data_IF_923978316712
#
_entry.id   IF_923978316712
#
_cell.length_a   1.000
_cell.length_b   1.000
_cell.length_c   1.000
_cell.angle_alpha   90.00
_cell.angle_beta   90.00
_cell.angle_gamma   90.00
#
_symmetry.space_group_name_H-M   'P 1'
#
loop_
_entity.id
_entity.type
_entity.pdbx_description
1 polymer ?
#
# COMPACT_ATOMS: atom_id res chain seq x y z
N UNK A 1 -6.11 -13.58 32.04
CA UNK A 1 -6.26 -13.14 30.93
C UNK A 1 -4.90 -13.84 30.01
N UNK A 2 -5.18 -13.67 28.71
CA UNK A 2 -4.15 -14.16 27.94
C UNK A 2 -4.30 -12.75 26.99
N UNK A 3 -2.97 -13.13 26.44
CA UNK A 3 -2.53 -11.66 25.68
C UNK A 3 -1.98 -12.35 24.03
N UNK A 4 -2.50 -11.88 23.14
CA UNK A 4 -2.05 -12.30 21.89
C UNK A 4 -1.38 -10.91 20.80
N UNK A 5 -0.37 -11.35 19.90
CA UNK A 5 0.42 -10.46 19.39
C UNK A 5 0.21 -10.42 18.03
N UNK A 6 -0.07 -11.30 17.12
CA UNK A 6 -0.41 -11.91 15.76
C UNK A 6 1.74 -12.64 15.50
N UNK A 7 2.24 -12.90 16.56
CA UNK A 7 3.47 -14.43 16.17
C UNK A 7 3.13 -15.48 16.19
N UNK A 8 2.11 -16.28 16.53
CA UNK A 8 1.74 -17.71 16.58
C UNK A 8 0.43 -18.05 15.96
N UNK A 9 0.11 -17.80 15.06
CA UNK A 9 -1.33 -17.67 14.53
C UNK A 9 -2.04 -19.46 15.08
N UNK A 10 -1.27 -20.19 15.17
CA UNK A 10 -2.19 -21.82 15.51
C UNK A 10 -2.57 -21.51 16.86
N UNK A 11 -1.18 -21.04 17.85
CA UNK A 11 -2.08 -21.07 19.34
C UNK A 11 -2.20 -19.94 19.46
N UNK A 12 -2.52 -18.64 18.53
CA UNK A 12 -3.22 -17.48 18.89
C UNK A 12 -4.66 -18.16 18.33
N UNK A 13 -5.19 -18.73 17.23
CA UNK A 13 -6.47 -19.43 16.44
C UNK A 13 -7.03 -20.24 17.92
N UNK A 14 -6.40 -21.28 18.79
CA UNK A 14 -6.73 -22.11 20.11
C UNK A 14 -7.28 -21.33 20.86
N UNK A 15 -6.58 -19.98 21.15
CA UNK A 15 -6.76 -19.30 22.36
C UNK A 15 -8.00 -18.46 21.73
N UNK A 16 -8.09 -17.83 20.84
CA UNK A 16 -9.38 -17.34 20.52
C UNK A 16 -10.48 -18.19 20.48
N UNK A 17 -10.45 -19.46 20.02
CA UNK A 17 -11.23 -20.57 19.90
C UNK A 17 -11.79 -20.72 21.37
N UNK A 18 -11.61 -20.40 22.40
CA UNK A 18 -11.80 -20.15 23.57
C UNK A 18 -11.89 -19.25 24.48
N UNK A 19 -12.21 -17.54 23.76
CA UNK A 19 -12.52 -16.23 24.35
C UNK A 19 -13.75 -16.27 24.60
N UNK A 20 -14.50 -17.07 24.36
CA UNK A 20 -16.49 -16.90 24.42
C UNK A 20 -16.77 -17.61 25.42
N UNK A 21 -15.86 -18.16 26.39
CA UNK A 21 -15.86 -19.21 27.41
C UNK A 21 -16.22 -18.00 28.77
N UNK A 22 -17.26 -18.47 29.57
CA UNK A 22 -17.45 -17.99 30.75
C UNK A 22 -16.40 -17.55 31.65
N UNK A 23 -16.12 -16.45 32.00
CA UNK A 23 -14.61 -16.03 32.52
C UNK A 23 -13.82 -15.36 32.00
N UNK A 24 -13.58 -15.77 30.89
CA UNK A 24 -12.71 -15.71 29.95
C UNK A 24 -12.06 -14.34 29.47
N UNK A 25 -10.66 -13.55 29.75
CA UNK A 25 -10.64 -12.42 29.32
C UNK A 25 -8.98 -12.53 28.12
N UNK A 26 -9.52 -12.02 27.03
CA UNK A 26 -8.61 -11.69 25.99
C UNK A 26 -8.34 -10.67 25.51
N UNK A 27 -6.86 -10.33 25.44
CA UNK A 27 -6.47 -8.90 24.94
C UNK A 27 -5.57 -9.86 23.90
N UNK A 28 -5.92 -8.40 22.81
CA UNK A 28 -5.49 -8.95 21.21
C UNK A 28 -5.17 -7.96 20.74
N UNK A 29 -4.14 -7.75 20.22
CA UNK A 29 -3.73 -6.71 19.49
C UNK A 29 -4.48 -6.93 17.77
N UNK A 30 -4.93 -5.92 17.21
CA UNK A 30 -5.51 -5.63 15.89
C UNK A 30 -5.75 -6.48 14.86
N UNK A 31 -4.45 -7.47 14.57
CA UNK A 31 -3.99 -8.33 14.14
C UNK A 31 -4.31 -9.55 14.97
N UNK A 32 -4.27 -10.41 15.53
CA UNK A 32 -4.01 -11.28 16.05
C UNK A 32 -5.97 -11.70 16.18
N UNK A 33 -5.92 -13.61 16.02
CA UNK A 33 -7.03 -13.82 16.07
C UNK A 33 -8.04 -13.25 14.70
N UNK A 34 -7.27 -13.06 14.01
CA UNK A 34 -8.39 -13.01 12.51
C UNK A 34 -8.49 -13.81 11.82
N UNK A 35 -9.85 -14.41 11.48
CA UNK A 35 -10.07 -15.46 10.95
C UNK A 35 -10.92 -16.59 11.82
N UNK A 36 -10.33 -16.39 12.73
CA UNK A 36 -11.02 -17.46 13.94
C UNK A 36 -12.14 -17.24 14.58
N UNK A 37 -13.22 -17.73 14.69
CA UNK A 37 -14.54 -17.64 15.00
C UNK A 37 -14.62 -17.22 16.98
N UNK A 38 -15.55 -17.12 17.20
CA UNK A 38 -15.54 -16.97 18.78
C UNK A 38 -17.08 -17.19 19.04
N UNK A 39 -17.12 -18.51 19.53
CA UNK A 39 -18.26 -19.35 19.97
C UNK A 39 -18.80 -19.04 21.60
N UNK A 40 -19.98 -18.61 21.96
CA UNK A 40 -20.05 -18.88 22.87
C UNK A 40 -20.54 -20.39 23.87
N UNK A 41 -19.38 -20.22 24.93
CA UNK A 41 -20.19 -20.96 25.73
C UNK A 41 -21.18 -21.25 26.53
N UNK A 42 -21.44 -22.13 27.09
CA UNK A 42 -22.46 -22.15 28.20
C UNK A 42 -22.98 -21.69 29.12
N UNK A 43 -24.24 -21.24 29.49
CA UNK A 43 -24.15 -19.93 30.29
C UNK A 43 -23.94 -18.48 29.81
N UNK A 44 -22.75 -18.10 29.05
CA UNK A 44 -22.76 -16.96 28.59
C UNK A 44 -23.96 -15.89 27.37
N UNK A 45 -24.93 -17.09 26.99
CA UNK A 45 -25.63 -16.13 26.37
C UNK A 45 -26.86 -15.47 26.52
N UNK A 46 -26.85 -15.98 28.42
CA UNK A 46 -27.62 -16.07 29.06
C UNK A 46 -26.77 -14.73 29.86
N UNK A 47 -25.41 -14.37 30.23
CA UNK A 47 -24.98 -13.33 30.92
C UNK A 47 -24.74 -12.25 29.97
N UNK A 48 -25.37 -12.15 28.99
CA UNK A 48 -25.35 -11.07 27.93
C UNK A 48 -24.32 -10.67 26.94
N UNK A 49 -23.80 -12.22 26.51
CA UNK A 49 -22.77 -12.61 25.45
C UNK A 49 -21.35 -12.04 25.83
N UNK A 50 -21.12 -11.98 24.37
CA UNK A 50 -19.37 -11.47 23.94
C UNK A 50 -19.32 -9.65 24.22
N UNK A 51 -18.78 -9.50 25.23
CA UNK A 51 -18.29 -7.97 25.35
C UNK A 51 -16.99 -7.37 24.48
N UNK A 52 -16.96 -7.04 23.60
CA UNK A 52 -15.69 -6.10 23.26
C UNK A 52 -15.04 -4.87 23.60
N UNK A 53 -13.93 -4.71 24.06
CA UNK A 53 -13.80 -3.30 24.50
C UNK A 53 -12.48 -2.95 23.32
N UNK A 54 -12.70 -1.81 22.86
CA UNK A 54 -11.32 -0.78 22.09
C UNK A 54 -11.03 -0.61 22.72
N UNK A 55 -9.52 -0.35 22.72
CA UNK A 55 -8.56 0.90 23.86
C UNK A 55 -8.34 1.77 23.22
N UNK A 56 -8.73 1.98 22.18
CA UNK A 56 -8.65 2.93 21.20
C UNK A 56 -9.76 3.13 19.75
N UNK A 57 -9.10 4.24 18.91
CA UNK A 57 -9.68 4.08 17.74
C UNK A 57 -9.03 3.82 16.34
N UNK A 58 -8.67 2.88 15.20
CA UNK A 58 -8.25 3.06 14.79
C UNK A 58 -8.43 4.27 13.70
N UNK A 59 -7.27 4.42 12.90
CA UNK A 59 -7.56 5.25 11.39
C UNK A 59 -8.49 4.76 10.62
N UNK A 60 -9.05 3.75 10.49
CA UNK A 60 -9.84 3.71 9.57
C UNK A 60 -10.98 2.64 10.54
N UNK A 61 -12.30 3.25 9.98
CA UNK A 61 -13.81 2.66 10.31
C UNK A 61 -14.10 0.93 10.01
N UNK A 62 -13.62 0.96 9.00
CA UNK A 62 -13.43 -0.79 8.77
C UNK A 62 -12.84 -2.17 9.33
N UNK A 63 -11.63 -1.36 10.50
CA UNK A 63 -10.77 -2.50 11.33
C UNK A 63 -11.60 -2.34 12.77
N UNK A 64 -12.31 -1.05 13.06
CA UNK A 64 -13.21 -0.50 14.24
C UNK A 64 -14.41 -1.63 14.27
N UNK A 65 -14.80 -1.63 12.55
CA UNK A 65 -15.95 -2.53 13.05
C UNK A 65 -15.65 -3.93 12.61
N UNK A 66 -14.58 -4.39 12.42
CA UNK A 66 -13.89 -5.70 12.38
C UNK A 66 -14.12 -5.93 13.98
N UNK A 67 -13.65 -5.23 15.03
CA UNK A 67 -13.30 -5.58 16.13
C UNK A 67 -15.01 -5.65 16.49
N UNK A 68 -15.85 -4.76 16.04
CA UNK A 68 -17.47 -4.36 16.82
C UNK A 68 -18.06 -6.58 16.37
N UNK A 69 -17.71 -6.91 15.43
CA UNK A 69 -18.23 -8.50 14.40
C UNK A 69 -17.84 -8.97 15.20
N UNK A 70 -17.03 -8.89 16.24
CA UNK A 70 -16.62 -10.50 17.03
C UNK A 70 -17.77 -11.05 17.96
N UNK A 71 -17.94 -9.60 18.38
CA UNK A 71 -19.50 -9.43 19.24
C UNK A 71 -20.81 -10.24 18.11
N UNK A 72 -21.92 -10.76 18.72
CA UNK A 72 -22.98 -10.59 18.04
C UNK A 72 -23.54 -11.46 16.88
N UNK A 73 -22.67 -12.47 16.53
CA UNK A 73 -22.53 -13.30 15.47
C UNK A 73 -23.60 -14.11 15.48
N UNK A 74 -24.38 -14.11 14.19
CA UNK A 74 -25.35 -15.21 14.23
C UNK A 74 -26.81 -15.10 15.16
N UNK A 75 -27.01 -13.61 15.47
CA UNK A 75 -27.57 -13.08 16.52
C UNK A 75 -27.69 -13.03 17.88
N UNK A 76 -26.76 -14.09 18.12
CA UNK A 76 -25.98 -13.83 19.62
C UNK A 76 -26.15 -12.62 20.27
N UNK A 77 -26.49 -12.71 21.62
CA UNK A 77 -25.84 -11.44 22.34
C UNK A 77 -24.46 -10.83 22.20
N UNK A 78 -24.45 -9.30 22.63
CA UNK A 78 -22.88 -9.23 22.88
C UNK A 78 -23.11 -7.63 22.44
N UNK A 79 -21.72 -7.10 23.01
CA UNK A 79 -21.77 -5.50 23.32
C UNK A 79 -20.27 -5.29 22.79
N UNK A 80 -20.07 -3.80 22.93
CA UNK A 80 -19.24 -3.25 22.03
C UNK A 80 -18.72 -2.12 22.81
N UNK A 81 -17.67 -1.68 23.31
CA UNK A 81 -17.41 -0.70 23.49
C UNK A 81 -16.31 0.28 23.26
N UNK A 82 -16.03 1.40 22.76
CA UNK A 82 -14.30 1.95 22.76
C UNK A 82 -14.34 2.98 23.45
N UNK A 83 -13.38 2.81 24.18
CA UNK A 83 -13.10 3.68 25.08
C UNK A 83 -11.61 4.79 24.28
N UNK A 84 -11.10 6.17 24.12
CA UNK A 84 -10.30 6.84 23.56
C UNK A 84 -10.25 7.85 24.45
N UNK A 85 -8.55 8.73 24.22
CA UNK A 85 -8.36 9.26 25.15
C UNK A 85 -8.09 10.62 24.00
N UNK A 86 -8.04 11.98 24.57
CA UNK A 86 -7.91 13.26 23.95
C UNK A 86 -6.27 12.90 23.29
N UNK A 87 -5.50 12.74 24.19
CA UNK A 87 -3.95 12.52 23.61
C UNK A 87 -3.31 11.00 22.80
N UNK A 88 -4.72 10.88 22.32
CA UNK A 88 -4.27 9.26 21.00
C UNK A 88 -3.65 9.80 19.78
N UNK A 89 -3.60 9.57 19.18
CA UNK A 89 -2.56 9.55 17.98
C UNK A 89 -3.97 10.00 16.73
N UNK A 90 -4.65 9.00 17.01
CA UNK A 90 -5.83 9.74 15.90
C UNK A 90 -6.53 11.06 16.51
N UNK A 91 -6.75 11.70 17.85
CA UNK A 91 -7.14 12.58 18.43
C UNK A 91 -5.70 14.25 18.34
N UNK A 92 -4.75 13.18 18.30
CA UNK A 92 -2.97 14.06 18.02
C UNK A 92 -3.55 14.60 16.82
N UNK A 93 -3.35 14.03 15.97
CA UNK A 93 -3.37 14.37 14.05
C UNK A 93 -4.37 15.81 14.25
N UNK A 94 -5.76 15.25 14.37
CA UNK A 94 -6.82 16.34 14.37
C UNK A 94 -7.90 16.56 15.27
N UNK A 95 -7.11 16.17 16.39
CA UNK A 95 -7.80 17.13 17.45
C UNK A 95 -7.60 18.46 18.19
N UNK A 96 -6.13 18.68 17.86
CA UNK A 96 -5.35 20.10 18.51
C UNK A 96 -5.95 20.92 18.95
N UNK A 97 -7.17 22.02 17.73
CA UNK A 97 -7.48 23.36 18.00
C UNK A 97 -8.80 23.14 18.23
N UNK A 98 -9.35 22.54 17.43
CA UNK A 98 -11.17 22.54 17.72
C UNK A 98 -11.79 21.62 18.85
N UNK A 99 -11.05 19.95 19.40
CA UNK A 99 -11.78 19.13 20.36
C UNK A 99 -11.01 20.05 21.82
N UNK A 100 -9.74 20.59 21.35
CA UNK A 100 -9.43 21.32 22.69
C UNK A 100 -10.24 22.19 23.07
N UNK A 101 -10.19 23.22 21.82
CA UNK A 101 -11.32 24.68 22.55
C UNK A 101 -12.66 24.07 22.76
N UNK A 102 -13.23 23.08 22.17
CA UNK A 102 -14.59 22.50 22.70
C UNK A 102 -14.82 22.20 24.28
N UNK A 103 -13.35 21.09 24.59
CA UNK A 103 -12.69 20.89 25.79
C UNK A 103 -13.07 22.33 27.53
N UNK A 104 -12.45 22.87 26.56
CA UNK A 104 -12.14 23.84 27.69
C UNK A 104 -13.32 24.83 27.89
N UNK A 105 -14.19 24.81 27.16
CA UNK A 105 -15.05 25.45 27.31
C UNK A 105 -16.39 24.18 27.71
N UNK A 106 -16.65 23.48 27.87
CA UNK A 106 -17.59 21.83 28.47
C UNK A 106 -17.12 22.26 30.37
N UNK A 107 -16.02 22.38 30.52
CA UNK A 107 -15.51 22.66 31.82
C UNK A 107 -15.80 21.13 32.52
N UNK A 108 -15.05 20.59 31.92
CA UNK A 108 -15.31 19.03 31.96
C UNK A 108 -14.29 18.08 32.98
N UNK A 109 -14.70 18.06 34.21
CA UNK A 109 -13.10 17.25 35.49
C UNK A 109 -12.81 16.27 34.53
N UNK A 110 -11.30 16.21 34.88
CA UNK A 110 -10.52 14.88 34.13
C UNK A 110 -10.78 13.70 34.53
N UNK A 111 -11.83 13.44 35.29
CA UNK A 111 -12.45 12.13 35.43
C UNK A 111 -13.70 11.61 35.26
N UNK A 112 -14.40 12.90 34.45
CA UNK A 112 -15.88 12.41 33.85
C UNK A 112 -15.56 11.71 32.58
N UNK A 113 -15.93 10.79 32.14
CA UNK A 113 -16.18 10.41 30.90
C UNK A 113 -17.09 11.31 29.80
N UNK A 114 -16.99 11.27 29.08
CA UNK A 114 -17.31 12.51 28.06
C UNK A 114 -18.38 11.40 26.74
N UNK A 115 -19.55 11.80 27.07
CA UNK A 115 -20.64 10.88 26.08
C UNK A 115 -21.63 11.84 25.73
N UNK A 116 -21.02 12.86 23.98
CA UNK A 116 -21.60 13.46 23.78
C UNK A 116 -21.73 13.69 21.73
N UNK A 117 -22.35 13.08 21.47
CA UNK A 117 -22.80 12.66 20.24
C UNK A 117 -22.15 13.74 19.23
N UNK A 118 -21.58 14.94 19.88
CA UNK A 118 -21.15 16.20 18.99
C UNK A 118 -19.30 15.74 18.89
N UNK A 119 -18.74 15.06 19.75
CA UNK A 119 -17.59 14.80 20.22
C UNK A 119 -17.14 13.33 19.03
N UNK A 120 -18.23 12.36 19.06
CA UNK A 120 -18.55 11.17 18.15
C UNK A 120 -18.55 11.49 16.90
N UNK A 121 -18.91 12.45 16.27
CA UNK A 121 -19.42 12.78 15.14
C UNK A 121 -18.07 13.48 14.45
N UNK A 122 -17.30 14.54 15.74
CA UNK A 122 -15.92 15.24 14.94
C UNK A 122 -15.03 14.07 14.82
N UNK A 123 -15.16 12.86 15.48
CA UNK A 123 -13.85 11.71 15.53
C UNK A 123 -14.60 11.03 14.16
N UNK A 124 -15.61 10.54 14.03
CA UNK A 124 -15.63 10.16 12.53
C UNK A 124 -15.19 11.04 11.25
N UNK A 125 -15.57 12.12 11.58
CA UNK A 125 -15.27 13.61 10.67
C UNK A 125 -13.40 13.30 10.52
N UNK A 126 -12.80 13.32 11.61
CA UNK A 126 -11.03 13.01 11.72
C UNK A 126 -10.92 11.59 10.58
N UNK A 127 -11.68 10.01 10.89
CA UNK A 127 -11.04 9.27 10.44
C UNK A 127 -11.68 8.86 9.22
N UNK A 128 -12.76 10.08 8.43
CA UNK A 128 -13.12 9.83 6.91
C UNK A 128 -12.21 11.08 6.23
N UNK A 129 -11.22 11.72 7.17
CA UNK A 129 -10.24 12.70 6.72
C UNK A 129 -8.86 11.89 6.27
N UNK A 130 -8.83 10.82 7.28
CA UNK A 130 -7.33 10.29 7.04
C UNK A 130 -7.56 9.08 6.30
N UNK A 131 -8.84 8.05 6.29
CA UNK A 131 -9.08 7.24 5.26
C UNK A 131 -8.56 8.35 3.30
N UNK A 132 -9.69 9.14 3.39
CA UNK A 132 -9.45 9.96 2.03
C UNK A 132 -7.93 10.38 1.43
N UNK A 133 -7.15 10.60 2.79
CA UNK A 133 -5.39 10.62 2.36
C UNK A 133 -5.35 9.52 2.76
N UNK A 134 -5.33 8.41 2.79
CA UNK A 134 -4.72 7.15 2.62
C UNK A 134 -4.99 6.51 1.34
N UNK A 135 -6.42 6.81 1.03
CA UNK A 135 -6.88 6.80 -0.29
C UNK A 135 -5.93 7.19 -1.62
N UNK A 136 -5.85 8.73 -1.63
CA UNK A 136 -4.77 9.31 -2.28
C UNK A 136 -3.43 8.79 -2.26
N UNK A 137 -3.26 8.66 -1.25
CA UNK A 137 -1.47 8.30 -1.33
C UNK A 137 -1.50 6.78 -2.15
N UNK A 138 -1.94 6.21 -2.03
CA UNK A 138 -2.48 4.58 -2.35
C UNK A 138 -2.91 5.18 -3.55
N UNK A 139 -3.37 5.69 -4.25
CA UNK A 139 -4.21 6.13 -6.00
C UNK A 139 -2.71 6.52 -6.78
N UNK A 140 -2.08 7.58 -5.96
CA UNK A 140 -0.87 8.33 -6.18
C UNK A 140 0.52 6.66 -6.75
N UNK A 141 0.56 5.98 -5.43
CA UNK A 141 1.25 4.94 -5.74
C UNK A 141 0.92 3.54 -6.91
N UNK A 142 -0.77 3.55 -7.16
CA UNK A 142 -1.07 2.80 -8.33
C UNK A 142 -0.25 3.40 -9.86
N UNK A 143 -0.78 4.70 -9.66
CA UNK A 143 -0.06 5.53 -10.93
C UNK A 143 1.39 5.38 -11.19
N UNK A 144 2.03 5.30 -9.97
CA UNK A 144 3.36 5.22 -10.34
C UNK A 144 3.52 3.67 -10.92
N UNK A 145 2.98 2.15 -10.65
CA UNK A 145 2.71 1.14 -10.25
C UNK A 145 2.11 0.93 -12.01
N UNK A 146 1.75 1.72 -12.54
CA UNK A 146 1.08 1.44 -13.83
C UNK A 146 2.23 1.83 -15.10
N UNK A 147 2.67 2.59 -14.63
CA UNK A 147 3.31 3.39 -15.84
C UNK A 147 4.66 1.79 -15.59
N UNK A 148 5.18 1.13 -14.41
CA UNK A 148 6.09 0.47 -14.50
C UNK A 148 5.41 -0.58 -15.00
N UNK A 149 4.30 -1.11 -14.85
CA UNK A 149 3.48 -2.58 -15.37
C UNK A 149 3.52 -2.32 -16.83
N UNK A 150 3.14 -1.46 -17.37
CA UNK A 150 3.13 -0.89 -19.20
C UNK A 150 4.69 -1.43 -19.36
N UNK A 151 5.82 -1.38 -18.43
CA UNK A 151 6.88 -1.32 -19.43
C UNK A 151 7.52 -2.70 -18.86
N UNK A 152 7.07 -3.56 -18.45
CA UNK A 152 6.78 -5.05 -17.66
C UNK A 152 6.36 -5.88 -18.34
N UNK A 153 5.38 -5.28 -18.57
CA UNK A 153 4.59 -6.13 -19.55
C UNK A 153 4.80 -6.50 -21.09
N UNK A 154 6.09 -5.16 -21.52
CA UNK A 154 6.41 -5.29 -22.86
C UNK A 154 7.64 -6.13 -22.87
N UNK A 155 8.48 -5.61 -21.67
CA UNK A 155 9.73 -6.89 -21.67
C UNK A 155 9.03 -7.88 -21.12
N UNK A 156 8.16 -8.43 -20.26
CA UNK A 156 7.90 -9.77 -20.31
C UNK A 156 7.19 -10.42 -21.33
N UNK A 157 6.69 -9.56 -22.05
CA UNK A 157 5.92 -10.34 -23.78
C UNK A 157 7.39 -10.63 -24.30
N UNK A 158 8.27 -10.03 -24.73
CA UNK A 158 9.53 -9.84 -25.75
C UNK A 158 10.81 -11.27 -25.33
N UNK A 159 10.84 -11.36 -23.63
CA UNK A 159 11.62 -12.31 -23.13
C UNK A 159 10.78 -13.66 -23.41
N UNK A 160 9.60 -13.45 -23.31
CA UNK A 160 8.80 -15.37 -23.62
C UNK A 160 8.92 -15.25 -24.70
N UNK A 161 9.09 -14.28 -25.82
CA UNK A 161 8.89 -14.73 -27.38
C UNK A 161 10.27 -15.49 -27.81
N UNK A 162 11.96 -14.58 -26.99
CA UNK A 162 13.05 -15.61 -26.96
C UNK A 162 12.96 -16.33 -26.36
N UNK A 163 12.10 -16.92 -24.94
CA UNK A 163 12.28 -18.06 -24.81
C UNK A 163 11.83 -19.55 -25.54
N UNK A 164 10.23 -18.86 -25.88
CA UNK A 164 9.53 -19.70 -26.52
C UNK A 164 10.58 -20.19 -28.15
N UNK A 165 11.43 -19.74 -28.66
CA UNK A 165 12.02 -19.81 -29.69
C UNK A 165 11.82 -19.05 -30.98
N UNK A 166 10.77 -17.97 -30.93
CA UNK A 166 10.21 -17.72 -31.79
C UNK A 166 11.30 -17.12 -32.73
N UNK A 167 11.14 -16.39 -34.47
CA UNK A 167 11.83 -15.74 -35.02
C UNK A 167 12.22 -14.67 -34.75
N UNK A 168 12.99 -13.61 -34.29
CA UNK A 168 12.57 -12.36 -33.99
C UNK A 168 14.10 -12.09 -34.77
N UNK A 169 14.34 -12.23 -36.00
CA UNK A 169 15.82 -11.67 -36.77
C UNK A 169 15.08 -10.23 -37.29
N UNK A 170 13.72 -10.14 -37.95
CA UNK A 170 13.14 -8.72 -38.20
C UNK A 170 13.32 -7.92 -36.82
N UNK A 171 12.77 -8.22 -35.63
CA UNK A 171 12.78 -7.03 -34.48
C UNK A 171 14.27 -7.00 -34.31
N UNK A 172 15.30 -8.03 -34.30
CA UNK A 172 16.96 -7.71 -34.25
C UNK A 172 17.10 -6.66 -35.12
N UNK A 173 16.73 -6.86 -36.25
CA UNK A 173 17.16 -5.93 -37.73
C UNK A 173 16.73 -4.26 -37.20
N UNK A 174 15.71 -4.51 -36.86
CA UNK A 174 14.33 -3.35 -36.53
C UNK A 174 15.71 -2.22 -35.29
N UNK A 175 16.39 -3.26 -34.05
CA UNK A 175 17.04 -2.80 -33.41
C UNK A 175 18.27 -1.64 -33.57
N UNK A 176 19.02 -2.89 -34.28
CA UNK A 176 20.02 -2.49 -35.70
C UNK A 176 20.02 -0.91 -36.26
N UNK A 177 18.98 -1.01 -36.96
CA UNK A 177 18.83 -0.06 -37.88
C UNK A 177 18.29 1.47 -37.03
N UNK A 178 17.91 1.34 -35.60
CA UNK A 178 17.08 2.14 -34.96
C UNK A 178 18.52 2.43 -34.24
N UNK A 179 19.70 1.75 -33.73
CA UNK A 179 20.43 2.38 -33.04
C UNK A 179 21.33 3.28 -33.76
N UNK A 180 21.58 2.87 -35.51
CA UNK A 180 22.32 3.47 -36.26
C UNK A 180 22.00 4.60 -37.32
N UNK A 181 20.87 4.82 -36.92
CA UNK A 181 19.79 5.88 -37.52
C UNK A 181 20.15 6.94 -36.23
N UNK A 182 19.89 6.69 -34.59
CA UNK A 182 19.93 7.58 -34.16
C UNK A 182 21.61 7.91 -33.91
N UNK A 183 23.05 6.68 -33.86
CA UNK A 183 24.02 7.52 -33.79
C UNK A 183 24.29 8.22 -35.35
N UNK A 184 24.08 8.24 -36.31
CA UNK A 184 24.16 9.10 -37.82
C UNK A 184 23.08 10.31 -37.14
N UNK A 185 22.20 10.11 -36.46
CA UNK A 185 21.07 11.39 -36.42
C UNK A 185 22.17 12.30 -34.80
N UNK A 186 22.46 11.54 -34.37
CA UNK A 186 23.78 12.31 -33.10
C UNK A 186 25.16 12.89 -33.27
N UNK A 187 25.46 12.68 -34.38
CA UNK A 187 27.33 12.76 -35.20
C UNK A 187 26.25 13.65 -36.55
N UNK A 188 25.42 14.01 -36.76
CA UNK A 188 25.16 14.29 -38.45
C UNK A 188 24.03 15.52 -38.34
N UNK A 189 23.37 15.12 -37.60
CA UNK A 189 22.21 16.05 -37.62
C UNK A 189 22.71 17.51 -36.96
N UNK A 190 22.49 18.67 -38.23
CA UNK A 190 22.64 20.23 -37.89
C UNK A 190 24.40 20.47 -38.19
N UNK A 191 25.31 19.40 -38.78
CA UNK A 191 26.74 19.86 -39.32
C UNK A 191 26.73 20.43 -40.45
N UNK A 192 26.91 22.20 -40.56
CA UNK A 192 27.10 22.61 -41.87
C UNK A 192 28.49 22.89 -42.33
N UNK A 193 29.20 22.42 -41.41
CA UNK A 193 31.08 22.57 -41.90
C UNK A 193 31.39 21.32 -40.69
N UNK A 194 32.63 20.63 -41.72
CA UNK A 194 33.67 19.66 -41.11
C UNK A 194 32.67 18.28 -40.94
N UNK A 195 32.27 17.90 -42.37
CA UNK A 195 31.56 16.60 -42.32
C UNK A 195 32.67 15.68 -42.30
N UNK A 196 33.76 15.61 -42.54
CA UNK A 196 34.47 14.19 -42.81
C UNK A 196 35.32 13.70 -41.09
N UNK A 197 35.46 15.21 -40.33
CA UNK A 197 35.84 14.77 -39.31
C UNK A 197 34.48 14.24 -37.69
N UNK A 198 33.35 14.29 -38.36
CA UNK A 198 31.84 14.29 -37.98
C UNK A 198 31.60 12.62 -38.20
N UNK A 199 31.97 12.14 -39.47
CA UNK A 199 32.03 10.93 -40.14
C UNK A 199 32.97 10.02 -39.59
N UNK A 200 34.09 10.41 -39.41
CA UNK A 200 35.58 9.72 -38.80
C UNK A 200 34.87 9.39 -37.44
N UNK A 201 34.28 10.32 -36.46
CA UNK A 201 33.59 10.31 -34.89
C UNK A 201 32.48 9.03 -35.12
N UNK A 202 31.68 9.53 -36.14
CA UNK A 202 30.37 8.33 -35.99
C UNK A 202 31.29 7.15 -36.22
N UNK A 203 31.93 6.61 -37.42
CA UNK A 203 32.70 5.05 -37.74
C UNK A 203 32.69 5.14 -36.12
N UNK A 204 33.80 5.59 -35.69
CA UNK A 204 34.39 5.04 -34.39
C UNK A 204 33.46 4.75 -33.13
N UNK A 205 32.28 5.48 -33.15
CA UNK A 205 31.34 5.34 -32.40
C UNK A 205 30.60 4.01 -32.55
N UNK A 206 30.30 3.94 -33.83
CA UNK A 206 29.67 2.63 -34.35
C UNK A 206 30.49 1.40 -34.53
N UNK A 207 32.09 1.23 -34.55
CA UNK A 207 33.01 0.37 -34.16
C UNK A 207 32.98 -0.15 -32.86
N UNK A 208 32.97 0.52 -32.04
CA UNK A 208 32.43 0.13 -30.70
C UNK A 208 31.56 -0.22 -30.27
N UNK A 209 30.27 -0.31 -30.96
CA UNK A 209 28.94 -0.94 -30.37
C UNK A 209 28.59 -1.91 -31.38
N UNK A 210 28.61 -2.23 -32.60
CA UNK A 210 28.33 -2.69 -33.66
C UNK A 210 29.24 -3.29 -34.92
N UNK A 211 29.95 -2.35 -35.11
CA UNK A 211 30.37 -2.65 -36.24
C UNK A 211 31.68 -3.30 -36.31
N UNK A 212 32.29 -4.08 -37.14
CA UNK A 212 33.70 -4.82 -36.85
C UNK A 212 34.89 -3.51 -37.24
N UNK A 213 35.62 -3.45 -36.51
CA UNK A 213 37.17 -2.30 -36.74
C UNK A 213 37.31 -2.59 -38.68
N UNK A 214 37.30 -1.61 -39.16
CA UNK A 214 37.95 -1.27 -40.38
C UNK A 214 36.90 -1.55 -41.55
N UNK A 215 35.99 -2.20 -41.29
CA UNK A 215 35.10 -2.95 -42.18
C UNK A 215 34.32 -1.50 -42.65
N UNK A 216 34.09 -0.46 -42.47
CA UNK A 216 33.85 1.32 -43.08
C UNK A 216 34.84 2.15 -43.33
N UNK A 217 35.16 2.64 -44.25
CA UNK A 217 36.05 4.06 -44.21
C UNK A 217 35.61 5.53 -44.41
N UNK A 218 35.78 5.67 -43.95
CA UNK A 218 35.06 8.05 -44.24
C UNK A 218 35.29 7.72 -45.49
N UNK A 219 36.32 6.93 -46.31
CA UNK A 219 36.40 7.11 -48.04
C UNK A 219 34.92 6.41 -48.15
N UNK A 220 34.31 5.82 -48.21
CA UNK A 220 33.23 4.96 -48.61
C UNK A 220 32.26 5.57 -48.40
N UNK A 221 31.95 6.82 -47.57
CA UNK A 221 30.66 7.27 -46.96
C UNK A 221 30.67 8.53 -47.32
N UNK A 222 31.73 9.76 -47.90
CA UNK A 222 31.74 10.67 -48.43
C UNK A 222 31.33 11.41 -50.25
N UNK A 223 30.69 10.37 -50.64
CA UNK A 223 30.43 10.40 -52.09
C UNK A 223 28.49 10.17 -51.40
#
# INVERSE_FOLDING_TARGET
>A
HKVLNAKYHEQEAEIISHAGELGSVTIATNMAGRGTDIKLGEGVKESGGLKIIGTERHESRRIDNQLRGRSGRQGDPGESVFYISLEDDLMRIFGSEKIQGLMDKLSLEDDEAIDHKMVSKALENAQKKVEGNNFDIRKNLIGYDDVMNMQREVIYKQRSEVLEGKDLREQINGMVNEIVSDAVKAHLDGVNENYEEEIGKLIQYLEDICLPHGTVKSEDLID
#
